data_IF_013162668143
#
_entry.id   IF_013162668143
#
_cell.length_a   1.000
_cell.length_b   1.000
_cell.length_c   1.000
_cell.angle_alpha   90.00
_cell.angle_beta   90.00
_cell.angle_gamma   90.00
#
_symmetry.space_group_name_H-M   'P 1'
#
loop_
_entity.id
_entity.type
_entity.pdbx_description
1 polymer ?
#
# COMPACT_ATOMS: atom_id res chain seq x y z
N UNK A 1 -14.20 22.10 -5.27
CA UNK A 1 -13.69 20.90 -5.58
C UNK A 1 -14.86 20.04 -6.13
N UNK A 2 -14.30 19.10 -6.55
CA UNK A 2 -14.77 18.18 -7.63
C UNK A 2 -15.39 17.11 -6.37
N UNK A 3 -16.90 16.65 -6.68
CA UNK A 3 -17.63 16.17 -5.66
C UNK A 3 -16.54 14.78 -5.60
N UNK A 4 -15.74 13.77 -6.65
CA UNK A 4 -15.25 13.02 -6.11
C UNK A 4 -14.02 13.57 -5.13
N UNK A 5 -13.43 14.26 -5.42
CA UNK A 5 -12.09 14.58 -4.37
C UNK A 5 -12.83 14.71 -2.97
N UNK A 6 -14.55 15.52 -2.93
CA UNK A 6 -15.16 15.77 -1.87
C UNK A 6 -15.16 14.47 -1.24
N UNK A 7 -15.79 13.34 -1.90
CA UNK A 7 -16.03 12.02 -1.29
C UNK A 7 -15.02 11.40 -0.61
N UNK A 8 -13.67 11.33 -1.07
CA UNK A 8 -12.41 10.51 -0.72
C UNK A 8 -11.65 11.24 0.11
N UNK A 9 -12.02 12.59 0.54
CA UNK A 9 -11.56 13.16 1.53
C UNK A 9 -12.04 13.07 3.17
N UNK A 10 -13.77 13.19 2.64
CA UNK A 10 -14.67 12.87 3.84
C UNK A 10 -14.77 11.18 4.17
N UNK A 11 -14.82 10.53 3.00
CA UNK A 11 -14.85 9.05 3.12
C UNK A 11 -13.37 8.24 3.87
N UNK A 12 -12.72 7.75 4.53
CA UNK A 12 -11.91 7.23 4.69
C UNK A 12 -11.56 5.69 4.64
N UNK A 13 -13.00 5.32 4.56
CA UNK A 13 -12.97 3.84 4.45
C UNK A 13 -13.08 3.24 3.18
N UNK A 14 -12.15 1.72 3.56
CA UNK A 14 -11.91 0.80 2.36
C UNK A 14 -12.86 0.38 1.76
N UNK A 15 -13.99 0.14 2.54
CA UNK A 15 -15.45 -0.57 1.81
C UNK A 15 -15.76 0.23 0.28
N UNK A 16 -15.79 2.15 -0.04
CA UNK A 16 -16.33 2.09 -0.80
C UNK A 16 -16.15 1.93 -1.59
N UNK A 17 -14.49 1.47 -1.89
CA UNK A 17 -13.46 0.97 -3.12
C UNK A 17 -14.23 0.02 -3.47
N UNK A 18 -14.56 -0.76 -2.66
CA UNK A 18 -15.35 -2.34 -3.22
C UNK A 18 -16.83 -2.02 -4.20
N UNK A 19 -17.34 -0.69 -4.08
CA UNK A 19 -18.36 -0.66 -5.24
C UNK A 19 -17.84 -0.52 -6.79
N UNK A 20 -18.90 -1.12 -7.80
CA UNK A 20 -17.74 -1.26 -8.74
C UNK A 20 -18.39 -0.06 -9.84
N UNK A 21 -19.42 0.89 -9.26
CA UNK A 21 -19.40 2.57 -9.72
C UNK A 21 -18.31 3.11 -9.44
N UNK A 22 -17.76 3.24 -8.23
CA UNK A 22 -16.38 3.63 -7.43
C UNK A 22 -15.30 3.51 -8.62
N UNK A 23 -15.13 2.02 -8.27
CA UNK A 23 -14.32 1.37 -9.34
C UNK A 23 -13.80 1.51 -10.76
N UNK A 24 -15.08 1.62 -11.33
CA UNK A 24 -15.54 2.70 -12.93
C UNK A 24 -14.77 4.04 -13.20
N UNK A 25 -15.49 4.90 -11.84
CA UNK A 25 -15.28 5.91 -12.13
C UNK A 25 -13.38 6.35 -12.10
N UNK A 26 -13.24 5.66 -11.28
CA UNK A 26 -11.42 5.56 -10.57
C UNK A 26 -10.97 5.25 -11.48
N UNK A 27 -11.32 4.15 -12.86
CA UNK A 27 -10.35 3.78 -14.18
C UNK A 27 -10.55 4.86 -15.31
N UNK A 28 -11.89 5.46 -15.09
CA UNK A 28 -12.08 6.09 -16.02
C UNK A 28 -11.47 7.27 -16.35
N UNK A 29 -10.86 7.80 -14.99
CA UNK A 29 -10.10 8.89 -14.47
C UNK A 29 -8.64 9.10 -13.99
N UNK A 30 -8.40 7.67 -14.19
CA UNK A 30 -7.07 6.93 -14.22
C UNK A 30 -5.86 7.08 -15.62
N UNK A 31 -7.05 7.46 -16.54
CA UNK A 31 -6.49 7.72 -18.06
C UNK A 31 -5.41 8.86 -18.03
N UNK A 32 -6.11 9.98 -17.61
CA UNK A 32 -5.70 11.48 -17.49
C UNK A 32 -4.55 11.30 -16.22
N UNK A 33 -4.99 10.89 -15.07
CA UNK A 33 -4.19 10.67 -14.01
C UNK A 33 -2.89 10.04 -14.14
N UNK A 34 -2.64 9.39 -15.16
CA UNK A 34 -1.60 8.24 -15.08
C UNK A 34 -0.36 9.18 -16.12
N UNK A 35 -0.61 9.98 -16.49
CA UNK A 35 0.45 10.81 -17.81
C UNK A 35 1.23 11.49 -16.86
N UNK A 36 0.22 11.97 -15.85
CA UNK A 36 1.10 12.97 -14.85
C UNK A 36 1.67 12.36 -13.88
N UNK A 37 1.45 11.07 -13.41
CA UNK A 37 2.05 10.13 -12.60
C UNK A 37 3.62 9.48 -13.02
N UNK A 38 3.08 9.12 -14.60
CA UNK A 38 4.18 8.38 -15.35
C UNK A 38 5.64 9.37 -15.86
N UNK A 39 5.16 10.98 -15.59
CA UNK A 39 5.82 12.17 -15.42
C UNK A 39 6.78 11.97 -13.92
N UNK A 40 5.83 11.76 -13.05
CA UNK A 40 6.47 11.66 -11.84
C UNK A 40 7.37 10.79 -11.43
N UNK A 41 7.57 9.46 -11.79
CA UNK A 41 8.12 8.28 -12.24
C UNK A 41 9.60 8.87 -12.73
N UNK A 42 9.18 9.21 -14.32
CA UNK A 42 10.56 9.41 -14.67
C UNK A 42 11.38 10.45 -14.38
N UNK A 43 10.68 11.70 -13.40
CA UNK A 43 11.58 12.64 -13.08
C UNK A 43 12.33 12.20 -11.75
N UNK A 44 11.70 11.06 -11.15
CA UNK A 44 12.62 10.49 -10.12
C UNK A 44 13.23 9.80 -10.78
N UNK A 45 13.32 8.90 -11.58
CA UNK A 45 14.53 8.24 -12.55
C UNK A 45 15.65 8.91 -12.70
N UNK A 46 15.56 10.45 -13.68
CA UNK A 46 16.53 11.34 -13.95
C UNK A 46 17.18 12.24 -12.52
N UNK A 47 16.40 11.89 -11.32
CA UNK A 47 16.97 12.29 -10.43
C UNK A 47 18.16 11.13 -9.54
N UNK A 48 17.44 10.10 -10.03
CA UNK A 48 18.26 8.55 -9.22
C UNK A 48 19.71 8.46 -10.08
N UNK A 49 19.34 8.56 -11.78
CA UNK A 49 20.91 8.41 -12.09
C UNK A 49 22.01 9.00 -12.36
N UNK A 50 22.02 10.51 -11.95
CA UNK A 50 22.82 10.96 -11.79
C UNK A 50 23.88 10.93 -10.39
N UNK A 51 22.83 10.52 -9.84
CA UNK A 51 23.21 10.30 -8.15
C UNK A 51 24.20 9.26 -8.41
N UNK A 52 24.21 8.05 -8.78
CA UNK A 52 24.78 7.00 -8.55
C UNK A 52 26.42 7.28 -9.61
N UNK A 53 26.08 7.87 -10.65
CA UNK A 53 26.97 8.29 -11.58
C UNK A 53 27.86 8.63 -11.12
N UNK A 54 28.02 9.53 -9.78
CA UNK A 54 29.13 10.05 -9.59
C UNK A 54 30.07 9.80 -9.00
N UNK A 55 31.57 9.21 -9.37
CA UNK A 55 32.40 8.72 -9.57
C UNK A 55 33.08 8.82 -8.24
N UNK A 56 33.69 8.08 -7.60
CA UNK A 56 34.31 8.39 -6.63
C UNK A 56 35.88 8.95 -6.16
N UNK A 57 36.01 9.67 -7.64
CA UNK A 57 37.49 9.90 -7.21
C UNK A 57 38.07 11.24 -7.54
N UNK A 58 38.43 12.33 -6.16
CA UNK A 58 38.56 13.26 -6.01
C UNK A 58 39.78 13.73 -6.80
N UNK A 59 40.41 12.77 -7.30
CA UNK A 59 41.83 13.40 -7.58
C UNK A 59 42.10 12.80 -9.48
N UNK A 60 41.39 12.60 -10.04
CA UNK A 60 41.27 12.84 -11.87
C UNK A 60 40.73 13.94 -12.09
N UNK A 61 41.01 14.79 -12.56
CA UNK A 61 40.80 16.04 -12.71
C UNK A 61 40.75 16.44 -14.23
N UNK A 62 40.49 15.26 -14.81
CA UNK A 62 40.18 15.04 -16.54
C UNK A 62 38.96 14.82 -16.51
N UNK A 63 38.60 17.01 -16.99
CA UNK A 63 38.00 17.81 -17.41
C UNK A 63 36.21 17.02 -17.98
N UNK A 64 35.87 16.05 -17.46
CA UNK A 64 34.34 15.52 -17.89
C UNK A 64 33.34 16.50 -17.61
N UNK A 65 33.16 17.37 -18.66
CA UNK A 65 32.32 18.00 -18.47
C UNK A 65 31.16 17.61 -18.39
N UNK A 66 30.78 16.20 -18.64
CA UNK A 66 29.82 15.33 -18.36
C UNK A 66 29.38 15.14 -16.97
N UNK A 67 30.52 15.20 -16.10
CA UNK A 67 30.17 14.86 -14.98
C UNK A 67 29.50 16.30 -14.05
N UNK A 68 30.22 17.07 -14.44
CA UNK A 68 30.01 18.70 -13.85
C UNK A 68 28.14 18.48 -14.35
N UNK A 69 27.91 18.35 -15.66
CA UNK A 69 26.42 18.31 -16.41
C UNK A 69 25.24 17.66 -14.99
N UNK A 70 25.79 16.09 -15.06
CA UNK A 70 25.44 15.69 -14.50
C UNK A 70 25.08 15.86 -12.66
N UNK A 71 26.10 16.43 -12.29
CA UNK A 71 26.09 17.33 -10.85
C UNK A 71 24.83 18.33 -11.04
N UNK A 72 24.80 18.90 -11.64
CA UNK A 72 23.97 20.40 -12.11
C UNK A 72 22.55 19.98 -12.00
N UNK A 73 22.42 18.85 -12.99
CA UNK A 73 21.29 18.92 -13.45
C UNK A 73 20.46 17.81 -12.26
N UNK A 74 21.33 17.14 -11.13
CA UNK A 74 20.76 16.36 -10.30
C UNK A 74 20.05 17.39 -9.33
N UNK A 75 20.93 18.03 -9.06
CA UNK A 75 20.43 19.24 -7.95
C UNK A 75 19.32 19.98 -8.58
N UNK A 76 19.30 20.40 -9.53
CA UNK A 76 17.69 21.03 -10.36
C UNK A 76 16.95 19.99 -10.39
N UNK A 77 16.82 18.77 -10.36
CA UNK A 77 16.13 17.96 -10.65
C UNK A 77 15.52 17.52 -8.94
N UNK A 78 16.66 17.33 -8.07
CA UNK A 78 16.10 17.54 -6.95
C UNK A 78 15.22 18.55 -6.03
N UNK A 79 16.02 19.96 -6.65
CA UNK A 79 15.08 21.21 -5.92
C UNK A 79 13.35 21.26 -6.43
N UNK A 80 13.64 20.21 -7.95
CA UNK A 80 11.74 20.56 -8.27
C UNK A 80 11.35 19.54 -7.72
N UNK A 81 11.71 18.35 -7.34
CA UNK A 81 11.01 17.38 -6.94
C UNK A 81 10.50 17.62 -5.39
N UNK A 82 11.51 18.66 -4.38
CA UNK A 82 11.05 19.51 -3.17
C UNK A 82 10.25 20.14 -3.07
N UNK A 83 9.85 20.85 -4.79
CA UNK A 83 8.95 21.51 -4.78
C UNK A 83 7.54 21.36 -5.13
N UNK A 84 7.37 19.92 -5.61
CA UNK A 84 6.05 19.21 -5.92
C UNK A 84 5.71 18.54 -4.01
N UNK A 85 7.04 17.87 -3.81
CA UNK A 85 6.84 18.00 -2.17
C UNK A 85 6.03 18.78 -1.29
N UNK A 86 6.71 20.08 -1.31
CA UNK A 86 6.02 21.41 -0.45
C UNK A 86 4.24 21.37 -1.08
N UNK A 87 4.46 21.57 -2.28
CA UNK A 87 3.00 22.00 -2.88
C UNK A 87 2.18 20.90 -2.29
N UNK A 88 2.43 19.29 -2.22
CA UNK A 88 1.67 18.41 -1.34
C UNK A 88 1.49 18.60 0.06
N UNK A 89 2.56 19.22 0.96
CA UNK A 89 2.35 19.37 2.30
C UNK A 89 1.41 20.62 2.51
N UNK A 90 1.19 21.78 1.58
CA UNK A 90 0.21 23.06 1.48
C UNK A 90 -1.19 22.25 1.43
N UNK A 91 -1.41 21.28 0.56
CA UNK A 91 -2.80 20.99 0.23
C UNK A 91 -3.37 19.71 0.76
N UNK A 92 -2.32 18.98 1.28
CA UNK A 92 -3.25 17.90 2.38
C UNK A 92 -2.51 18.07 3.20
N UNK A 93 -1.50 18.58 4.13
CA UNK A 93 -1.19 19.08 5.43
C UNK A 93 -0.36 18.22 5.68
N UNK A 94 0.12 18.13 7.19
CA UNK A 94 1.53 17.39 7.88
C UNK A 94 0.82 15.83 8.20
N UNK A 95 -1.03 15.60 8.16
CA UNK A 95 -1.10 14.88 8.58
C UNK A 95 -1.16 13.39 6.92
N UNK A 96 -0.81 13.99 6.25
CA UNK A 96 -0.36 12.93 5.06
C UNK A 96 0.43 12.10 5.30
N UNK A 97 1.62 12.40 6.07
CA UNK A 97 3.00 11.69 6.40
C UNK A 97 2.85 11.05 7.54
N UNK A 98 1.57 10.52 8.23
CA UNK A 98 1.92 9.72 8.88
C UNK A 98 1.42 8.03 7.61
N UNK A 99 1.37 8.73 6.91
CA UNK A 99 1.08 7.16 5.61
C UNK A 99 2.67 6.86 5.25
N UNK A 100 3.54 5.77 5.38
CA UNK A 100 4.65 4.87 5.41
C UNK A 100 5.55 5.58 4.04
N UNK A 101 4.59 5.35 3.33
CA UNK A 101 5.10 5.87 1.65
C UNK A 101 5.17 7.53 2.11
N UNK A 102 4.40 7.83 2.00
CA UNK A 102 4.88 9.28 1.60
C UNK A 102 5.54 10.01 2.47
N UNK A 103 5.51 9.55 3.81
CA UNK A 103 7.00 10.37 4.23
C UNK A 103 8.45 9.71 3.74
N UNK A 104 7.98 8.33 3.14
CA UNK A 104 9.87 7.74 2.31
C UNK A 104 9.58 8.32 1.17
N UNK A 105 8.32 8.95 0.30
CA UNK A 105 8.94 10.00 -0.79
C UNK A 105 9.88 10.99 -0.47
N UNK A 106 9.31 11.86 0.58
CA UNK A 106 10.20 12.95 1.00
C UNK A 106 11.07 12.81 1.80
N UNK A 107 11.31 11.65 2.23
CA UNK A 107 12.89 11.34 2.75
C UNK A 107 13.85 11.17 1.66
N UNK A 108 13.45 10.75 0.86
CA UNK A 108 14.00 9.82 -0.35
C UNK A 108 14.76 10.96 -1.18
N UNK A 109 14.21 12.43 -1.27
CA UNK A 109 14.50 12.98 -1.71
C UNK A 109 15.69 13.90 -1.19
N UNK A 110 15.51 14.36 0.26
CA UNK A 110 15.96 15.14 1.02
C UNK A 110 17.46 14.94 1.77
N UNK A 111 17.46 13.30 1.89
CA UNK A 111 18.40 12.83 2.19
C UNK A 111 19.80 12.66 1.83
N UNK A 112 19.55 12.35 0.26
CA UNK A 112 20.34 12.50 -0.55
C UNK A 112 21.23 13.70 -1.07
N UNK A 113 20.33 14.59 -1.09
CA UNK A 113 20.60 15.94 -1.51
C UNK A 113 21.58 16.91 -0.43
N UNK A 114 20.76 16.35 0.86
CA UNK A 114 21.82 16.79 2.09
C UNK A 114 23.22 16.05 2.43
N UNK A 115 23.23 15.12 2.12
CA UNK A 115 24.26 14.25 1.87
C UNK A 115 25.51 14.68 0.94
N UNK A 116 24.57 15.01 -0.50
CA UNK A 116 25.76 15.84 -1.51
C UNK A 116 26.11 17.26 -0.90
N UNK A 117 25.12 17.88 -0.04
CA UNK A 117 25.72 19.14 0.46
C UNK A 117 26.55 19.21 1.34
N UNK A 118 26.57 18.45 2.46
CA UNK A 118 27.64 17.91 3.50
C UNK A 118 28.97 17.84 2.80
N UNK A 119 28.46 16.34 1.84
CA UNK A 119 30.33 16.78 1.13
C UNK A 119 30.80 17.29 0.22
N UNK A 120 30.19 18.06 -0.08
CA UNK A 120 30.66 19.65 -0.69
C UNK A 120 30.98 20.70 -0.06
N UNK A 121 30.31 21.45 1.22
CA UNK A 121 30.55 21.95 2.38
C UNK A 121 31.76 21.72 2.96
N UNK A 122 32.09 20.17 3.19
CA UNK A 122 33.83 19.91 3.89
C UNK A 122 34.57 19.51 2.92
N UNK A 123 34.01 19.50 1.70
CA UNK A 123 35.31 19.53 0.72
C UNK A 123 36.22 20.80 0.61
N UNK A 124 35.24 21.99 0.82
CA UNK A 124 35.67 23.47 0.55
C UNK A 124 36.46 23.60 2.22
N UNK A 125 35.94 23.84 3.04
CA UNK A 125 36.02 23.69 4.43
C UNK A 125 37.55 23.43 5.04
N UNK A 126 37.50 21.74 4.22
CA UNK A 126 38.60 20.86 4.71
C UNK A 126 39.85 20.73 3.26
N UNK A 127 40.25 21.47 3.25
CA UNK A 127 41.29 21.49 2.37
C UNK A 127 42.38 19.99 2.03
N UNK A 128 42.12 19.49 3.36
CA UNK A 128 43.29 18.37 3.90
C UNK A 128 42.67 17.18 4.61
N UNK A 129 42.78 16.18 3.14
CA UNK A 129 43.04 14.57 3.76
C UNK A 129 43.14 14.22 5.35
N UNK A 130 42.15 14.16 6.31
CA UNK A 130 41.57 13.46 7.30
C UNK A 130 41.08 12.20 7.12
N UNK A 131 41.36 11.29 7.33
CA UNK A 131 40.68 10.20 6.29
C UNK A 131 39.49 9.84 7.08
N UNK A 132 39.36 10.03 8.58
CA UNK A 132 38.17 9.58 8.66
C UNK A 132 37.02 10.28 8.56
N UNK A 133 36.62 11.37 8.22
CA UNK A 133 35.73 12.27 7.47
C UNK A 133 35.29 11.73 5.94
N UNK A 134 36.62 11.24 5.32
CA UNK A 134 36.14 10.65 3.62
C UNK A 134 35.75 9.33 4.20
N UNK A 135 36.24 8.40 5.21
CA UNK A 135 35.31 6.96 5.36
C UNK A 135 33.51 7.84 5.62
N UNK A 136 33.60 8.21 6.57
CA UNK A 136 32.16 8.74 6.67
C UNK A 136 31.28 9.47 5.85
N UNK A 137 32.09 9.87 5.08
CA UNK A 137 31.34 10.70 3.75
C UNK A 137 30.55 9.63 2.75
N UNK A 138 31.58 8.52 2.32
CA UNK A 138 31.55 7.51 1.64
C UNK A 138 30.46 6.49 2.25
N UNK A 139 29.86 6.09 3.29
CA UNK A 139 29.17 5.52 4.20
C UNK A 139 27.81 6.66 3.83
N UNK A 140 27.68 7.51 4.20
CA UNK A 140 26.41 8.75 4.08
C UNK A 140 26.01 8.69 2.82
N UNK A 141 27.37 8.66 1.61
CA UNK A 141 26.44 8.00 0.12
C UNK A 141 26.10 6.64 0.10
N UNK A 142 26.90 5.81 0.76
CA UNK A 142 26.24 4.53 0.62
C UNK A 142 24.64 3.97 0.96
N UNK A 143 24.42 4.85 2.24
CA UNK A 143 22.89 4.98 2.97
C UNK A 143 22.19 5.67 2.02
N UNK A 144 22.82 6.67 1.08
CA UNK A 144 21.99 7.40 -0.04
C UNK A 144 20.99 6.95 -1.12
N UNK A 145 22.46 6.26 -1.48
CA UNK A 145 22.12 5.22 -3.18
C UNK A 145 20.96 3.88 -2.21
N UNK A 146 21.07 3.54 -1.31
CA UNK A 146 20.18 2.46 -0.70
C UNK A 146 18.53 3.15 -0.35
N UNK A 147 18.38 4.46 0.27
CA UNK A 147 17.20 4.93 0.19
C UNK A 147 16.86 4.91 -0.92
N UNK A 148 17.63 5.91 -2.40
CA UNK A 148 16.61 6.03 -3.91
C UNK A 148 16.64 4.91 -4.15
N UNK A 149 17.20 3.71 -4.03
CA UNK A 149 16.49 2.18 -4.29
C UNK A 149 15.30 1.43 -3.70
N UNK A 150 15.33 2.05 -2.73
CA UNK A 150 14.46 1.68 -2.03
C UNK A 150 12.58 2.70 -2.16
N UNK A 151 13.51 3.48 -2.87
CA UNK A 151 11.93 4.54 -3.59
C UNK A 151 11.93 4.20 -4.58
N UNK A 152 12.89 3.69 -5.20
CA UNK A 152 12.39 2.97 -6.66
C UNK A 152 11.24 2.15 -6.82
N UNK A 153 11.89 1.19 -5.77
CA UNK A 153 10.72 -0.05 -5.38
C UNK A 153 9.39 0.12 -4.76
N UNK A 154 9.30 1.38 -4.27
CA UNK A 154 8.25 1.76 -3.72
C UNK A 154 7.17 2.67 -4.85
N UNK A 155 7.99 2.96 -5.53
CA UNK A 155 7.52 3.85 -7.13
C UNK A 155 6.74 2.57 -7.74
N UNK A 156 6.35 1.28 -7.60
CA UNK A 156 6.08 0.44 -8.12
C UNK A 156 4.25 0.23 -7.82
N UNK A 157 4.23 0.93 -6.59
CA UNK A 157 3.15 1.20 -5.97
C UNK A 157 1.94 1.60 -6.60
N UNK A 158 2.57 2.77 -7.56
CA UNK A 158 1.69 3.15 -8.70
C UNK A 158 1.45 1.66 -10.24
N UNK A 159 1.95 0.99 -10.24
CA UNK A 159 1.25 -0.02 -11.16
C UNK A 159 0.54 -1.03 -10.58
N UNK A 160 -1.25 -0.83 -11.00
CA UNK A 160 -2.16 -1.72 -10.69
C UNK A 160 -0.99 -3.19 -9.96
N UNK A 161 -0.76 -4.19 -10.48
CA UNK A 161 -0.50 -5.38 -10.22
C UNK A 161 0.51 -5.19 -9.16
N UNK A 162 1.50 -4.35 -9.88
CA UNK A 162 3.04 -3.90 -8.77
C UNK A 162 2.56 -3.54 -7.27
N UNK A 163 1.76 -2.73 -7.48
CA UNK A 163 1.28 -1.90 -5.95
C UNK A 163 0.78 -2.74 -5.21
N UNK A 164 -0.16 -3.73 -5.67
CA UNK A 164 -0.86 -4.93 -4.67
C UNK A 164 0.02 -5.40 -4.05
N UNK A 165 1.31 -5.94 -4.44
CA UNK A 165 2.30 -6.64 -4.07
C UNK A 165 3.34 -5.58 -2.80
N UNK A 166 3.19 -4.09 -3.14
CA UNK A 166 3.70 -3.22 -2.65
C UNK A 166 2.98 -2.96 -1.11
N UNK A 167 1.60 -2.81 -1.32
CA UNK A 167 0.87 -2.80 -0.25
C UNK A 167 1.03 -4.33 0.68
N UNK A 168 0.71 -5.30 -0.09
CA UNK A 168 1.17 -6.31 1.14
C UNK A 168 2.31 -6.52 1.91
N UNK A 169 3.47 -6.82 1.04
CA UNK A 169 5.24 -6.19 1.87
C UNK A 169 4.97 -5.26 3.09
N UNK A 170 4.25 -3.72 2.73
CA UNK A 170 4.42 -2.75 3.45
C UNK A 170 3.27 -3.37 5.22
N UNK A 171 2.16 -3.94 4.36
CA UNK A 171 1.28 -4.58 6.03
C UNK A 171 1.59 -5.52 6.41
N UNK A 172 2.85 -6.69 6.12
CA UNK A 172 2.87 -7.58 6.93
C UNK A 172 4.29 -7.15 7.33
N UNK A 173 5.07 -5.67 7.00
CA UNK A 173 6.39 -5.03 8.32
C UNK A 173 5.77 -5.17 9.16
N UNK A 174 4.56 -4.00 8.91
CA UNK A 174 3.36 -3.46 10.35
C UNK A 174 3.50 -4.49 11.03
N UNK A 175 2.57 -5.64 10.52
CA UNK A 175 1.77 -6.57 11.49
C UNK A 175 2.88 -7.81 11.97
N UNK A 176 4.00 -7.91 11.92
CA UNK A 176 5.59 -8.70 12.26
C UNK A 176 6.16 -7.69 13.21
N UNK A 177 5.75 -6.43 12.97
CA UNK A 177 6.76 -5.46 13.79
C UNK A 177 6.89 -5.67 15.01
N UNK A 178 5.46 -6.46 15.84
CA UNK A 178 5.69 -6.80 17.26
C UNK A 178 6.28 -7.87 17.59
N UNK A 179 6.39 -8.93 16.79
CA UNK A 179 6.86 -9.96 17.27
C UNK A 179 8.49 -9.74 16.60
N UNK A 180 9.01 -8.59 15.86
CA UNK A 180 10.37 -8.90 15.37
C UNK A 180 10.82 -8.32 16.69
N UNK A 181 10.10 -7.08 17.34
CA UNK A 181 10.88 -6.54 18.78
C UNK A 181 10.68 -8.28 19.63
N UNK A 182 9.87 -8.75 19.96
CA UNK A 182 9.84 -9.93 20.62
C UNK A 182 11.33 -10.89 20.68
N UNK A 183 11.04 -11.30 19.50
CA UNK A 183 12.78 -11.82 18.50
C UNK A 183 14.05 -11.24 19.63
N UNK A 184 13.75 -9.42 19.03
CA UNK A 184 15.05 -8.83 19.56
C UNK A 184 15.34 -9.00 20.76
N UNK A 185 14.58 -8.82 21.38
CA UNK A 185 14.37 -9.43 23.27
C UNK A 185 15.38 -10.57 23.39
N UNK A 186 14.87 -11.51 22.98
CA UNK A 186 15.45 -12.87 22.57
C UNK A 186 16.95 -12.70 22.69
N UNK A 187 17.17 -12.21 21.36
CA UNK A 187 18.95 -12.29 20.27
C UNK A 187 19.71 -11.15 21.76
N UNK A 188 18.59 -10.27 22.33
CA UNK A 188 19.36 -9.64 23.34
C UNK A 188 19.31 -10.19 24.99
N UNK A 189 18.70 -10.90 25.16
CA UNK A 189 19.38 -11.88 26.42
C UNK A 189 20.26 -12.75 26.19
N UNK A 190 20.17 -13.87 24.94
CA UNK A 190 21.29 -14.65 24.42
C UNK A 190 22.84 -13.80 24.56
N UNK A 191 22.39 -12.63 24.13
CA UNK A 191 23.81 -11.88 23.53
C UNK A 191 24.59 -11.49 24.92
N UNK A 192 23.55 -10.91 25.50
CA UNK A 192 24.28 -10.64 27.06
C UNK A 192 24.81 -11.93 27.74
N UNK A 193 23.81 -12.54 27.70
CA UNK A 193 24.50 -13.81 28.59
C UNK A 193 25.65 -14.70 27.51
N UNK A 194 25.80 -14.38 26.49
CA UNK A 194 27.14 -14.94 26.20
C UNK A 194 28.05 -13.88 26.08
N UNK A 195 27.96 -12.74 26.04
CA UNK A 195 28.98 -11.35 26.96
C UNK A 195 30.12 -11.63 27.72
N UNK A 196 28.78 -12.01 29.28
CA UNK A 196 29.31 -12.27 30.43
C UNK A 196 29.94 -13.69 30.01
N UNK A 197 29.80 -15.02 29.85
CA UNK A 197 30.53 -15.82 29.55
C UNK A 197 31.84 -15.75 29.16
N UNK A 198 31.89 -15.09 28.07
CA UNK A 198 33.27 -14.96 27.39
C UNK A 198 34.13 -13.90 28.30
N UNK A 199 33.89 -13.10 28.98
CA UNK A 199 34.15 -12.19 29.89
C UNK A 199 34.92 -12.70 30.72
N UNK A 200 34.62 -14.05 31.17
CA UNK A 200 35.25 -14.62 32.44
C UNK A 200 36.09 -15.80 31.60
N UNK A 201 35.94 -16.07 30.56
CA UNK A 201 36.50 -17.89 30.09
C UNK A 201 37.73 -17.40 29.25
N UNK A 202 37.59 -16.81 28.47
CA UNK A 202 38.88 -16.39 27.41
C UNK A 202 40.18 -15.48 28.16
N UNK A 203 40.74 -15.50 27.54
CA UNK A 203 42.13 -14.85 27.34
C UNK A 203 42.32 -14.27 25.84
N UNK A 204 41.71 -14.57 25.39
CA UNK A 204 42.12 -14.73 23.51
C UNK A 204 40.96 -14.64 23.10
N UNK A 205 39.57 -13.39 23.46
CA UNK A 205 38.42 -13.22 23.16
C UNK A 205 38.32 -13.12 21.70
N UNK A 206 37.06 -14.00 20.97
CA UNK A 206 37.29 -14.16 19.33
C UNK A 206 36.86 -12.77 19.36
N UNK A 207 37.08 -11.93 17.87
CA UNK A 207 36.80 -10.88 17.90
C UNK A 207 35.38 -10.35 17.18
N UNK A 208 34.81 -11.30 17.17
CA UNK A 208 33.09 -11.10 16.73
C UNK A 208 32.09 -11.16 18.15
N UNK A 209 33.10 -11.03 19.11
CA UNK A 209 32.92 -11.08 20.67
C UNK A 209 32.93 -10.24 21.97
N UNK A 210 33.94 -9.15 20.85
CA UNK A 210 34.86 -8.33 21.75
C UNK A 210 33.69 -7.09 22.79
N UNK A 211 32.87 -6.77 21.84
CA UNK A 211 31.61 -5.80 22.73
C UNK A 211 30.57 -6.53 22.33
N UNK A 212 29.54 -5.66 23.44
CA UNK A 212 28.28 -6.21 23.95
C UNK A 212 27.67 -6.19 21.70
N UNK A 213 27.63 -5.05 21.38
CA UNK A 213 26.83 -5.04 20.16
C UNK A 213 27.61 -5.79 18.59
N UNK A 214 29.01 -6.33 18.88
CA UNK A 214 29.49 -7.37 17.87
C UNK A 214 28.85 -8.94 18.34
N UNK A 215 28.83 -9.10 19.69
CA UNK A 215 27.91 -10.31 20.27
C UNK A 215 26.64 -10.42 20.37
N UNK A 216 25.92 -8.88 20.16
CA UNK A 216 24.52 -9.21 19.10
C UNK A 216 24.61 -9.50 17.80
N UNK A 217 25.26 -8.91 17.22
CA UNK A 217 25.36 -9.12 15.23
C UNK A 217 25.79 -10.59 15.01
N UNK A 218 26.45 -10.85 16.21
CA UNK A 218 26.63 -12.71 15.94
C UNK A 218 25.78 -13.11 16.66
N UNK A 219 24.82 -13.60 17.71
CA UNK A 219 23.63 -13.77 17.97
C UNK A 219 22.43 -13.68 17.35
N UNK A 220 22.65 -12.64 16.37
CA UNK A 220 21.20 -12.32 15.34
C UNK A 220 21.23 -12.85 14.37
N UNK A 221 23.10 -12.95 13.77
CA UNK A 221 23.47 -14.10 12.73
C UNK A 221 22.75 -15.91 12.75
N UNK A 222 22.75 -16.01 14.01
CA UNK A 222 22.05 -17.39 14.21
C UNK A 222 20.68 -17.83 14.26
N UNK A 223 20.09 -16.51 13.88
CA UNK A 223 18.72 -16.79 13.41
C UNK A 223 18.48 -17.29 11.95
N UNK A 224 19.74 -16.99 11.08
CA UNK A 224 19.90 -17.24 10.06
C UNK A 224 20.31 -18.79 10.10
N UNK A 225 21.14 -19.35 10.89
CA UNK A 225 21.77 -20.48 10.85
C UNK A 225 22.80 -20.59 10.88
N UNK A 226 23.98 -19.06 10.77
CA UNK A 226 24.93 -18.79 10.79
C UNK A 226 25.66 -18.70 12.14
N UNK A 227 26.52 -19.90 12.08
CA UNK A 227 26.99 -20.51 13.28
C UNK A 227 28.46 -20.29 13.27
N UNK A 228 29.17 -19.71 12.17
CA UNK A 228 30.58 -19.85 12.00
C UNK A 228 31.64 -19.04 13.03
N UNK A 229 30.74 -18.23 13.65
CA UNK A 229 31.38 -17.22 15.23
C UNK A 229 32.00 -18.53 15.90
N UNK A 230 31.32 -19.68 16.20
CA UNK A 230 31.47 -20.27 17.47
C UNK A 230 32.58 -21.84 17.34
N UNK A 231 32.81 -21.99 16.09
CA UNK A 231 34.10 -22.73 15.76
C UNK A 231 34.97 -22.57 16.59
N UNK A 232 35.60 -21.14 16.98
CA UNK A 232 37.11 -20.81 17.40
C UNK A 232 37.15 -20.77 18.94
N UNK A 233 35.87 -21.37 19.58
CA UNK A 233 35.65 -21.80 21.02
C UNK A 233 35.84 -23.08 21.35
N UNK A 234 36.57 -23.03 22.33
CA UNK A 234 37.35 -24.48 23.18
C UNK A 234 36.45 -24.84 24.38
N UNK A 235 35.48 -24.77 24.70
CA UNK A 235 34.75 -24.47 25.96
C UNK A 235 32.95 -25.40 25.74
N UNK A 236 32.69 -26.49 27.18
CA UNK A 236 31.97 -27.07 26.61
C UNK A 236 30.09 -26.24 26.51
N UNK A 237 30.27 -25.16 27.65
CA UNK A 237 29.64 -24.16 27.71
C UNK A 237 28.98 -23.44 26.43
N UNK A 238 29.88 -23.51 25.36
CA UNK A 238 29.05 -23.08 23.90
C UNK A 238 28.28 -23.63 23.49
N UNK A 239 28.50 -25.23 23.59
CA UNK A 239 27.36 -25.86 22.88
C UNK A 239 26.45 -26.20 23.63
N UNK A 240 26.22 -25.95 24.96
CA UNK A 240 25.10 -25.71 25.72
C UNK A 240 24.05 -24.76 25.03
N UNK A 241 24.77 -23.51 25.08
CA UNK A 241 24.43 -22.14 24.54
C UNK A 241 23.96 -22.12 22.57
N UNK A 242 24.80 -22.88 22.15
CA UNK A 242 24.31 -23.07 20.96
C UNK A 242 22.82 -24.31 20.32
N UNK A 243 22.99 -25.19 21.26
CA UNK A 243 22.13 -25.74 21.85
C UNK A 243 20.48 -25.38 21.51
N UNK A 244 20.66 -24.76 22.96
CA UNK A 244 19.56 -24.21 23.08
C UNK A 244 18.86 -23.18 22.48
N UNK A 245 19.89 -21.98 22.03
CA UNK A 245 19.75 -20.67 20.55
C UNK A 245 19.06 -21.79 19.45
N UNK A 246 19.71 -22.67 18.90
CA UNK A 246 19.18 -23.64 17.90
C UNK A 246 18.07 -23.67 17.82
N UNK A 247 17.64 -24.28 19.15
CA UNK A 247 16.29 -24.83 19.60
C UNK A 247 15.19 -23.30 19.79
N UNK A 248 15.25 -22.41 20.05
CA UNK A 248 14.95 -21.23 20.71
C UNK A 248 14.74 -20.23 19.17
N UNK A 249 15.94 -19.47 19.19
CA UNK A 249 15.94 -18.92 18.27
C UNK A 249 15.85 -18.73 16.93
N UNK A 250 16.65 -20.17 16.25
CA UNK A 250 16.27 -20.89 14.71
C UNK A 250 15.50 -21.14 14.62
N UNK A 251 15.06 -22.23 15.41
CA UNK A 251 13.95 -23.12 15.19
C UNK A 251 12.65 -22.37 15.58
N UNK A 252 12.45 -22.28 16.42
CA UNK A 252 11.04 -21.90 17.14
C UNK A 252 10.66 -20.55 16.48
N UNK A 253 11.38 -19.76 17.52
CA UNK A 253 11.51 -18.14 16.69
C UNK A 253 10.65 -17.84 15.38
N UNK A 254 12.04 -18.34 14.49
CA UNK A 254 12.09 -18.37 13.06
C UNK A 254 10.83 -19.39 12.29
N UNK A 255 10.28 -20.03 12.87
CA UNK A 255 8.98 -20.93 12.50
C UNK A 255 7.49 -20.10 12.51
N UNK A 256 8.32 -19.54 13.60
CA UNK A 256 6.92 -18.64 14.08
C UNK A 256 6.65 -17.26 13.30
N UNK A 257 8.07 -17.11 13.43
CA UNK A 257 7.96 -15.53 12.24
C UNK A 257 7.20 -15.73 11.01
N UNK A 258 7.72 -17.17 10.23
CA UNK A 258 7.03 -17.47 9.31
C UNK A 258 5.79 -17.77 8.94
N UNK A 259 5.32 -18.54 10.52
CA UNK A 259 3.13 -18.60 10.64
C UNK A 259 2.57 -17.43 10.43
N UNK A 260 3.55 -16.36 11.55
CA UNK A 260 2.98 -14.66 10.83
C UNK A 260 2.80 -14.47 9.99
N UNK A 261 3.97 -14.46 9.31
CA UNK A 261 4.15 -13.81 7.87
C UNK A 261 3.02 -14.31 7.12
N UNK A 262 3.15 -15.76 6.77
CA UNK A 262 1.80 -15.93 6.19
C UNK A 262 0.20 -15.82 6.82
N UNK A 263 -0.17 -15.43 7.58
CA UNK A 263 -1.21 -15.24 8.07
C UNK A 263 -1.74 -13.60 7.81
N UNK A 264 -0.40 -12.79 8.19
CA UNK A 264 -0.57 -11.53 7.71
C UNK A 264 -0.76 -11.89 6.36
N UNK A 265 0.47 -11.61 5.54
CA UNK A 265 -0.16 -12.06 3.53
C UNK A 265 -1.43 -12.48 3.20
N UNK A 266 -1.84 -12.78 3.99
CA UNK A 266 -3.17 -13.82 3.22
C UNK A 266 -4.24 -12.65 3.67
N UNK A 267 -4.20 -12.26 4.95
CA UNK A 267 -4.91 -11.01 5.40
C UNK A 267 -4.88 -9.68 4.69
N UNK A 268 -3.65 -9.37 3.92
CA UNK A 268 -3.19 -8.54 3.48
C UNK A 268 -3.24 -8.59 2.09
N UNK A 269 -3.80 -9.96 1.57
CA UNK A 269 -4.04 -10.07 0.02
C UNK A 269 -4.98 -10.02 -0.08
N UNK A 270 -6.45 -10.49 0.93
CA UNK A 270 -7.95 -9.91 0.68
C UNK A 270 -7.63 -8.35 0.45
N UNK A 271 -7.29 -7.57 0.81
CA UNK A 271 -7.25 -6.12 1.57
C UNK A 271 -6.90 -4.83 0.07
N UNK A 272 -5.42 -6.24 -0.48
CA UNK A 272 -4.58 -5.25 -1.32
C UNK A 272 -5.19 -4.90 -3.03
N UNK A 273 -6.07 -5.54 -3.11
CA UNK A 273 -6.76 -4.67 -4.06
C UNK A 273 -7.92 -3.82 -3.58
N UNK A 274 -8.47 -3.55 -2.69
CA UNK A 274 -9.09 -2.53 -2.11
C UNK A 274 -7.81 -0.91 -2.04
N UNK A 275 -7.10 -1.29 -1.25
CA UNK A 275 -5.83 -0.58 -1.08
C UNK A 275 -5.35 -0.26 -2.32
N UNK A 276 -5.10 -0.68 -3.82
CA UNK A 276 -4.54 -0.23 -4.60
C UNK A 276 -5.53 0.47 -5.52
N UNK A 277 -7.22 0.64 -5.65
CA UNK A 277 -8.17 1.49 -5.72
C UNK A 277 -8.47 2.27 -5.15
N UNK A 278 -7.63 2.52 -3.81
CA UNK A 278 -7.90 3.66 -2.80
C UNK A 278 -6.69 4.76 -2.79
N UNK A 279 -5.69 3.88 -3.48
CA UNK A 279 -4.49 4.47 -3.60
C UNK A 279 -4.38 4.96 -5.38
N UNK A 280 -4.93 4.98 -6.16
CA UNK A 280 -5.69 5.46 -7.66
C UNK A 280 -6.24 6.88 -6.97
N UNK A 281 -6.94 6.15 -6.54
CA UNK A 281 -8.01 7.62 -6.01
C UNK A 281 -7.72 8.49 -5.12
N UNK A 282 -6.48 8.68 -4.42
CA UNK A 282 -5.85 9.26 -3.78
C UNK A 282 -4.97 10.25 -4.81
N UNK A 283 -4.17 9.68 -5.63
CA UNK A 283 -3.44 9.84 -6.95
C UNK A 283 -4.19 10.81 -7.87
N UNK A 284 -5.72 10.09 -7.58
CA UNK A 284 -6.48 11.56 -9.40
C UNK A 284 -6.82 12.51 -8.38
N UNK A 285 -7.00 12.44 -7.15
CA UNK A 285 -7.46 13.96 -5.99
C UNK A 285 -6.28 14.59 -5.90
N UNK A 286 -4.62 13.99 -5.98
CA UNK A 286 -4.08 14.83 -5.80
C UNK A 286 -3.46 15.90 -7.13
N UNK A 287 -3.72 14.90 -8.42
CA UNK A 287 -3.95 15.52 -9.65
C UNK A 287 -4.69 16.68 -10.07
N UNK A 288 -5.93 16.09 -9.34
CA UNK A 288 -6.81 17.13 -9.45
C UNK A 288 -6.77 18.75 -8.79
N UNK A 289 -6.44 18.44 -7.48
CA UNK A 289 -6.07 19.53 -6.79
C UNK A 289 -4.94 20.47 -7.15
N UNK A 290 -3.71 19.62 -7.52
CA UNK A 290 -1.82 20.37 -7.71
C UNK A 290 -2.33 20.97 -8.98
N UNK A 291 -2.50 20.05 -10.15
CA UNK A 291 -2.51 20.32 -11.99
C UNK A 291 -3.92 20.54 -12.56
N UNK A 292 -4.38 21.67 -11.91
CA UNK A 292 -5.86 21.93 -12.84
C UNK A 292 -5.09 22.75 -14.14
N UNK A 293 -4.94 22.26 -15.15
CA UNK A 293 -4.65 22.56 -16.44
C UNK A 293 -6.09 23.00 -17.54
N UNK A 294 -6.94 21.95 -16.99
CA UNK A 294 -8.17 22.75 -17.52
C UNK A 294 -9.91 22.19 -17.30
N UNK A 295 -10.56 22.97 -16.60
CA UNK A 295 -12.26 23.03 -16.93
C UNK A 295 -12.26 22.87 -17.96
N UNK A 296 -12.15 21.43 -18.47
CA UNK A 296 -13.04 21.29 -19.82
C UNK A 296 -13.90 20.31 -19.48
N UNK A 297 -14.85 20.69 -20.23
CA UNK A 297 -16.63 19.70 -20.00
C UNK A 297 -16.22 18.45 -20.17
N UNK A 298 -15.52 17.85 -20.90
CA UNK A 298 -14.99 16.31 -21.25
C UNK A 298 -14.17 15.75 -19.97
N UNK A 299 -13.87 16.17 -18.84
CA UNK A 299 -13.44 15.34 -17.83
C UNK A 299 -14.17 15.04 -16.66
N UNK A 300 -15.31 16.00 -16.67
CA UNK A 300 -16.57 15.30 -15.87
C UNK A 300 -17.91 15.10 -16.48
N UNK A 301 -17.93 13.97 -17.18
CA UNK A 301 -18.81 13.40 -18.22
C UNK A 301 -20.33 13.62 -16.79
N UNK A 302 -21.66 13.83 -17.37
CA UNK A 302 -22.73 13.20 -16.68
C UNK A 302 -23.15 11.66 -16.32
N UNK A 303 -22.43 11.21 -17.69
CA UNK A 303 -22.57 9.23 -16.97
C UNK A 303 -21.22 8.88 -17.75
N UNK A 304 -21.20 7.43 -16.83
CA UNK A 304 -19.84 6.69 -17.31
C UNK A 304 -20.51 5.60 -17.77
N UNK A 305 -20.57 4.97 -18.64
CA UNK A 305 -20.68 3.32 -19.11
C UNK A 305 -19.36 2.66 -19.07
N UNK A 306 -19.83 1.51 -18.30
CA UNK A 306 -18.54 0.48 -17.78
C UNK A 306 -19.24 -0.93 -18.09
N UNK A 307 -18.06 -1.96 -18.75
CA UNK A 307 -18.83 -3.21 -18.90
C UNK A 307 -17.40 -3.80 -17.68
N UNK A 308 -18.38 -4.18 -16.66
CA UNK A 308 -17.47 -5.06 -15.37
C UNK A 308 -17.50 -6.63 -15.82
N UNK A 309 -16.96 -6.94 -15.07
CA UNK A 309 -17.09 -8.57 -14.98
C UNK A 309 -18.12 -9.50 -14.34
N UNK A 310 -19.08 -10.02 -15.21
CA UNK A 310 -20.02 -10.80 -14.51
C UNK A 310 -19.97 -11.26 -12.66
N UNK A 311 -19.06 -11.99 -12.61
CA UNK A 311 -18.75 -12.80 -11.29
C UNK A 311 -18.10 -11.79 -10.11
N UNK A 312 -17.49 -10.38 -10.89
CA UNK A 312 -16.93 -9.57 -9.56
C UNK A 312 -18.54 -8.45 -8.85
N UNK A 313 -19.32 -8.39 -9.96
CA UNK A 313 -20.47 -7.44 -9.92
C UNK A 313 -21.28 -8.22 -9.21
N UNK A 314 -21.91 -9.64 -8.87
CA UNK A 314 -22.44 -10.77 -8.22
C UNK A 314 -22.29 -10.43 -6.92
N UNK A 315 -20.59 -11.15 -6.93
CA UNK A 315 -20.04 -11.03 -5.24
C UNK A 315 -20.01 -10.19 -5.18
N UNK A 316 -19.89 -8.83 -5.23
CA UNK A 316 -20.55 -8.05 -4.33
C UNK A 316 -21.55 -7.77 -4.11
N UNK A 317 -22.79 -7.79 -5.74
CA UNK A 317 -24.27 -7.67 -4.77
C UNK A 317 -24.62 -8.63 -3.93
N UNK A 318 -24.06 -9.55 -3.75
CA UNK A 318 -24.30 -10.50 -2.39
C UNK A 318 -23.63 -10.13 -1.65
N UNK A 319 -22.67 -9.39 -1.09
CA UNK A 319 -22.17 -9.20 -0.20
C UNK A 319 -22.75 -7.85 0.58
N UNK A 320 -23.18 -6.83 -0.13
CA UNK A 320 -24.33 -5.78 0.17
C UNK A 320 -25.21 -6.23 0.32
N UNK A 321 -26.06 -7.68 -0.35
CA UNK A 321 -27.77 -8.15 0.30
C UNK A 321 -27.45 -8.30 1.83
N UNK A 322 -26.22 -9.43 1.86
CA UNK A 322 -26.04 -9.59 3.06
C UNK A 322 -25.63 -8.68 4.53
N UNK A 323 -25.33 -7.48 4.00
CA UNK A 323 -24.46 -6.56 4.71
C UNK A 323 -25.99 -5.62 5.25
N UNK A 324 -26.55 -5.87 3.78
CA UNK A 324 -28.11 -4.70 4.03
C UNK A 324 -29.01 -5.52 5.24
N UNK A 325 -29.29 -7.19 5.34
CA UNK A 325 -29.68 -8.18 5.97
C UNK A 325 -29.53 -7.52 7.44
N UNK A 326 -28.00 -7.96 7.70
CA UNK A 326 -27.71 -8.02 8.99
C UNK A 326 -27.58 -5.89 9.55
N UNK A 327 -27.61 -5.16 8.97
CA UNK A 327 -28.18 -3.95 9.21
C UNK A 327 -29.73 -4.22 9.28
N UNK A 328 -30.48 -4.38 8.41
CA UNK A 328 -32.35 -4.56 9.42
C UNK A 328 -32.47 -5.11 9.76
N UNK A 329 -31.69 -6.06 10.26
CA UNK A 329 -31.75 -7.20 11.49
C UNK A 329 -31.44 -6.05 12.81
N UNK A 330 -30.21 -5.67 12.56
CA UNK A 330 -29.72 -4.82 13.68
C UNK A 330 -30.71 -3.96 13.94
N UNK A 331 -31.35 -2.96 13.37
CA UNK A 331 -32.18 -2.19 13.70
C UNK A 331 -33.24 -2.76 13.87
N UNK A 332 -33.83 -3.63 13.37
CA UNK A 332 -34.65 -4.42 14.27
C UNK A 332 -34.58 -4.90 15.73
N UNK A 333 -33.37 -5.29 15.79
CA UNK A 333 -33.15 -5.86 17.64
C UNK A 333 -33.13 -4.57 18.30
N UNK A 334 -32.40 -2.91 17.76
CA UNK A 334 -32.90 -1.99 18.52
C UNK A 334 -34.35 -1.50 18.99
N UNK A 335 -35.15 -1.53 17.58
CA UNK A 335 -36.08 -1.25 17.57
C UNK A 335 -37.26 -1.82 18.40
N UNK A 336 -36.79 -3.45 18.98
CA UNK A 336 -37.55 -4.12 19.78
C UNK A 336 -37.22 -4.00 21.28
N UNK A 337 -36.19 -3.30 21.62
CA UNK A 337 -35.19 -2.99 22.89
C UNK A 337 -35.86 -1.02 23.57
N UNK A 338 -36.40 -0.52 22.35
CA UNK A 338 -36.65 0.49 22.67
C UNK A 338 -37.94 0.93 23.05
N UNK A 339 -39.16 -0.41 23.13
CA UNK A 339 -40.56 -0.26 23.63
C UNK A 339 -40.92 0.32 24.85
N UNK A 340 -40.48 2.09 24.75
CA UNK A 340 -40.73 3.14 26.18
C UNK A 340 -41.94 2.53 26.23
N UNK A 341 -42.28 1.87 27.26
CA UNK A 341 -44.34 2.28 27.91
C UNK A 341 -44.30 3.61 27.86
N UNK A 342 -44.92 3.49 27.10
CA UNK A 342 -46.01 4.89 27.26
C UNK A 342 -46.84 4.54 28.39
N UNK A 343 -46.42 4.58 29.36
CA UNK A 343 -47.62 4.76 30.71
C UNK A 343 -47.86 6.12 30.47
N UNK A 344 -49.98 5.76 29.06
CA UNK A 344 -50.89 6.63 29.80
C UNK A 344 -51.53 7.07 31.02
N UNK A 345 -50.81 7.41 31.88
CA UNK A 345 -51.27 8.43 33.09
C UNK A 345 -51.98 10.05 32.69
N UNK A 346 -53.03 9.95 32.11
CA UNK A 346 -53.86 11.29 31.97
C UNK A 346 -53.72 11.85 33.31
N UNK A 347 -53.14 13.13 33.38
CA UNK A 347 -54.03 14.03 34.45
C UNK A 347 -53.56 15.59 33.81
N UNK A 348 -54.50 16.59 33.87
CA UNK A 348 -54.62 17.29 33.51
C UNK A 348 -53.34 19.04 33.27
N UNK A 349 -52.80 19.82 32.74
CA UNK A 349 -53.02 21.35 32.84
C UNK A 349 -51.29 21.79 33.29
N UNK A 350 -50.37 22.29 31.95
CA UNK A 350 -50.70 23.86 32.13
C UNK A 350 -49.53 24.31 31.07
N UNK A 351 -49.95 25.46 30.35
CA UNK A 351 -48.72 25.93 29.00
C UNK A 351 -47.49 26.25 29.49
N UNK A 352 -46.83 25.63 29.11
CA UNK A 352 -45.74 26.46 28.79
C UNK A 352 -45.12 26.41 27.15
N UNK A 353 -44.57 27.41 26.54
CA UNK A 353 -44.18 27.17 25.20
C UNK A 353 -42.32 27.86 25.35
N UNK A 354 -41.42 26.67 24.97
CA UNK A 354 -40.38 27.20 25.00
C UNK A 354 -39.06 25.74 24.82
N UNK A 355 -38.72 25.63 23.61
CA UNK A 355 -37.40 25.74 22.98
C UNK A 355 -36.74 24.08 23.86
N UNK A 356 -37.14 22.98 23.05
CA UNK A 356 -35.85 21.90 23.23
C UNK A 356 -35.76 21.19 21.88
N UNK A 357 -35.40 21.62 20.40
CA UNK A 357 -35.00 21.12 19.45
C UNK A 357 -33.39 21.49 19.49
N UNK A 358 -32.58 20.85 20.62
CA UNK A 358 -31.03 21.12 20.83
C UNK A 358 -30.14 19.21 20.59
N UNK A 359 -31.30 18.32 20.97
CA UNK A 359 -30.75 17.19 21.48
C UNK A 359 -30.63 15.52 20.47
N UNK A 360 -30.24 16.00 19.57
CA UNK A 360 -30.25 15.18 18.37
C UNK A 360 -28.55 15.26 18.02
N UNK A 361 -27.94 16.01 18.47
CA UNK A 361 -26.37 15.82 17.65
C UNK A 361 -25.53 15.32 19.05
N UNK A 362 -25.92 14.69 20.06
CA UNK A 362 -25.15 14.34 21.27
C UNK A 362 -25.00 13.02 21.62
N UNK A 363 -25.66 12.02 20.85
CA UNK A 363 -25.74 10.37 20.46
C UNK A 363 -24.94 9.46 19.92
N UNK A 364 -23.93 10.32 19.01
CA UNK A 364 -22.37 9.74 18.43
C UNK A 364 -21.72 8.98 18.80
N UNK A 365 -21.42 9.01 20.15
CA UNK A 365 -20.32 8.55 21.26
C UNK A 365 -21.28 7.46 22.03
N UNK A 366 -21.86 6.72 21.56
CA UNK A 366 -22.38 5.43 22.93
C UNK A 366 -22.44 3.96 21.72
N UNK A 367 -21.43 4.06 20.66
CA UNK A 367 -22.18 2.78 19.47
C UNK A 367 -20.95 2.13 20.00
N UNK A 368 -21.71 0.70 20.29
CA UNK A 368 -20.70 -0.47 21.07
C UNK A 368 -20.31 -1.24 18.94
N UNK A 369 -18.76 -1.02 19.17
CA UNK A 369 -18.08 -1.77 18.23
C UNK A 369 -18.75 -2.53 16.91
N UNK A 370 -19.85 -2.77 16.29
CA UNK A 370 -20.05 -3.29 15.24
C UNK A 370 -19.84 -2.29 13.98
N UNK A 371 -18.75 -2.49 13.49
CA UNK A 371 -18.72 -1.59 12.37
C UNK A 371 -19.72 -2.37 10.90
N UNK A 372 -20.52 -1.95 10.79
CA UNK A 372 -21.63 -1.81 9.36
C UNK A 372 -20.90 -0.65 8.63
N UNK A 373 -20.93 -0.91 7.30
CA UNK A 373 -20.36 0.26 6.53
C UNK A 373 -21.61 0.73 5.47
N UNK A 374 -22.08 1.58 6.19
CA UNK A 374 -23.25 2.71 5.50
C UNK A 374 -23.17 2.25 3.99
N UNK A 375 -21.89 2.94 3.64
CA UNK A 375 -21.55 3.01 2.46
C UNK A 375 -22.37 1.89 0.94
N UNK A 376 -22.15 0.60 1.81
CA UNK A 376 -22.56 -0.39 0.75
C UNK A 376 -24.17 -0.56 0.86
N UNK A 377 -25.12 0.42 1.79
CA UNK A 377 -26.23 0.75 1.76
C UNK A 377 -27.04 1.64 0.71
N UNK A 378 -26.05 2.28 0.76
CA UNK A 378 -26.32 3.87 0.05
C UNK A 378 -26.69 3.69 -1.28
N UNK A 379 -25.59 3.09 -2.65
CA UNK A 379 -26.27 3.04 -3.71
C UNK A 379 -27.07 2.14 -4.45
N UNK A 380 -27.34 1.62 -3.63
CA UNK A 380 -29.06 0.38 -4.07
C UNK A 380 -30.10 1.10 -3.85
N UNK A 381 -31.05 1.53 -4.14
CA UNK A 381 -32.14 1.66 -4.22
C UNK A 381 -32.93 1.97 -4.88
N UNK A 382 -34.28 0.90 -4.88
CA UNK A 382 -35.23 0.91 -5.93
C UNK A 382 -34.83 -0.02 -7.25
N UNK A 383 -33.69 -0.12 -8.59
CA UNK A 383 -33.27 -0.39 -9.56
C UNK A 383 -32.95 -1.95 -9.44
N UNK A 384 -32.57 -2.76 -8.19
CA UNK A 384 -32.40 -3.67 -8.56
C UNK A 384 -32.88 -5.22 -8.98
N UNK A 385 -34.49 -4.80 -9.34
CA UNK A 385 -35.24 -5.44 -9.98
C UNK A 385 -35.00 -5.33 -11.60
N UNK A 386 -34.80 -4.02 -11.87
CA UNK A 386 -34.65 -3.46 -13.36
C UNK A 386 -33.16 -4.25 -13.72
N UNK A 387 -32.13 -3.57 -13.09
CA UNK A 387 -30.31 -4.36 -13.52
C UNK A 387 -30.46 -5.76 -13.31
N UNK A 388 -31.31 -6.60 -12.15
CA UNK A 388 -30.89 -8.31 -12.43
C UNK A 388 -32.09 -8.50 -13.85
N UNK A 389 -32.79 -7.73 -13.86
CA UNK A 389 -33.79 -7.71 -15.39
C UNK A 389 -32.86 -7.79 -16.29
N UNK A 390 -31.87 -6.58 -16.55
CA UNK A 390 -31.38 -6.58 -17.48
C UNK A 390 -30.14 -7.49 -17.67
N UNK A 391 -29.61 -7.86 -16.51
CA UNK A 391 -28.30 -8.62 -16.80
C UNK A 391 -29.21 -10.18 -17.55
N UNK A 392 -30.27 -10.38 -17.07
CA UNK A 392 -31.34 -11.86 -17.59
C UNK A 392 -31.41 -10.96 -18.90
N UNK A 393 -31.48 -10.52 -19.35
CA UNK A 393 -32.01 -9.81 -20.76
C UNK A 393 -30.91 -9.89 -21.35
N UNK A 394 -30.43 -9.43 -21.12
CA UNK A 394 -28.20 -9.43 -22.10
C UNK A 394 -27.60 -10.77 -22.16
N UNK A 395 -27.77 -11.33 -21.14
CA UNK A 395 -27.69 -13.19 -20.75
C UNK A 395 -28.62 -13.63 -21.74
N UNK A 396 -29.80 -13.33 -21.90
CA UNK A 396 -30.61 -14.21 -22.62
C UNK A 396 -30.18 -14.13 -24.23
N UNK A 397 -30.47 -12.48 -24.24
CA UNK A 397 -29.61 -12.47 -25.97
C UNK A 397 -28.70 -12.81 -26.63
N UNK A 398 -27.37 -12.35 -25.60
CA UNK A 398 -26.49 -13.25 -25.72
C UNK A 398 -26.28 -14.74 -26.48
N UNK A 399 -27.04 -15.86 -25.51
CA UNK A 399 -27.49 -16.87 -26.06
C UNK A 399 -28.29 -17.35 -26.83
N UNK A 400 -29.21 -16.61 -27.27
CA UNK A 400 -30.07 -16.57 -27.88
C UNK A 400 -29.54 -16.13 -30.07
N UNK A 401 -28.80 -15.10 -29.52
CA UNK A 401 -28.08 -14.88 -31.10
C UNK A 401 -26.14 -15.62 -31.00
N UNK A 402 -25.99 -16.51 -30.18
CA UNK A 402 -25.24 -17.52 -30.62
C UNK A 402 -25.85 -18.79 -30.94
N UNK A 403 -27.55 -19.11 -30.28
CA UNK A 403 -27.63 -20.20 -30.70
C UNK A 403 -28.41 -19.73 -32.41
N UNK A 404 -29.01 -18.80 -32.45
CA UNK A 404 -29.19 -18.09 -34.22
C UNK A 404 -27.86 -18.16 -35.14
N UNK A 405 -26.81 -17.95 -34.99
CA UNK A 405 -25.91 -17.92 -35.53
C UNK A 405 -25.54 -19.69 -35.30
N UNK A 406 -25.68 -20.27 -34.56
CA UNK A 406 -24.69 -21.53 -34.95
C UNK A 406 -25.99 -22.95 -35.69
N UNK A 407 -27.01 -22.12 -35.46
CA UNK A 407 -28.13 -22.95 -36.29
C UNK A 407 -28.15 -22.47 -38.15
N UNK A 408 -28.61 -20.93 -37.93
CA UNK A 408 -27.94 -21.00 -39.21
C UNK A 408 -26.79 -21.43 -39.74
N UNK A 409 -25.58 -21.50 -39.37
CA UNK A 409 -23.93 -21.92 -39.80
C UNK A 409 -24.42 -23.67 -40.15
N UNK A 410 -25.46 -23.89 -38.94
CA UNK A 410 -25.66 -25.81 -39.49
C UNK A 410 -26.90 -26.25 -40.54
N UNK A 411 -28.11 -24.92 -40.33
CA UNK A 411 -28.53 -24.93 -41.61
C UNK A 411 -27.87 -24.79 -43.05
N UNK A 412 -26.93 -23.58 -42.94
CA UNK A 412 -26.25 -23.14 -44.16
C UNK A 412 -25.29 -24.35 -44.77
N UNK A 413 -24.78 -25.49 -43.68
CA UNK A 413 -23.77 -26.76 -44.22
C UNK A 413 -24.95 -27.86 -44.80
N UNK A 414 -26.21 -28.10 -44.24
CA UNK A 414 -26.84 -28.71 -44.90
C UNK A 414 -27.33 -28.06 -46.15
N UNK A 415 -28.06 -27.28 -46.57
CA UNK A 415 -28.36 -26.78 -47.67
C UNK A 415 -26.81 -26.86 -48.85
N UNK A 416 -25.91 -26.57 -48.42
CA UNK A 416 -24.19 -26.98 -49.29
C UNK A 416 -24.40 -28.79 -49.29
N UNK A 417 -24.95 -29.26 -48.32
CA UNK A 417 -24.88 -31.12 -48.62
C UNK A 417 -25.76 -31.48 -49.43
N UNK A 418 -26.99 -30.70 -49.34
CA UNK A 418 -28.00 -31.21 -50.03
C UNK A 418 -27.72 -30.89 -51.64
N UNK A 419 -27.42 -29.72 -52.15
CA UNK A 419 -26.67 -29.23 -52.92
C UNK A 419 -25.80 -30.21 -53.24
N UNK A 420 -24.82 -30.79 -53.07
CA UNK A 420 -23.37 -31.52 -53.22
C UNK A 420 -24.52 -32.31 -53.60
N UNK A 421 -25.03 -33.13 -52.79
CA UNK A 421 -25.57 -34.16 -53.24
C UNK A 421 -26.59 -34.76 -54.87
N UNK A 422 -27.26 -33.33 -54.78
CA UNK A 422 -28.27 -33.42 -56.15
C UNK A 422 -27.16 -32.96 -57.61
N UNK A 423 -26.31 -31.92 -57.21
CA UNK A 423 -24.92 -32.29 -57.84
C UNK A 423 -24.40 -33.79 -58.51
N UNK A 424 -24.53 -34.72 -57.21
CA UNK A 424 -23.82 -36.14 -57.72
C UNK A 424 -24.81 -37.07 -58.34
N UNK A 425 -25.79 -36.96 -57.80
CA UNK A 425 -27.86 -37.71 -58.80
C UNK A 425 -27.95 -36.93 -60.30
N UNK A 426 -27.51 -36.20 -60.35
CA UNK A 426 -26.95 -34.94 -61.99
C UNK A 426 -26.29 -35.83 -62.64
N UNK A 427 -25.07 -36.02 -62.49
CA UNK A 427 -23.79 -36.61 -63.61
C UNK A 427 -24.01 -38.46 -63.15
#
# INVERSE_FOLDING_TARGET
MSPFLRMIRNENRAEIYDNPSIAAIIDFKWNAARSYFLRQIFLYFMFALPYSYKRHDPFNHDSDYLIKICQYTYYWMGFYLLNIERNRIKYNGWKRYHNFYNLFDLFSVVFPLFSSLVHNILFIAVHKRESSIHDSLIICKSFSILIISMEILLLLRYFEKAGAYVYIITNIFKNIAPFLIFMLLFVFGFSYSMYILLEHTDANRPQNYSDLLRTTESVFFWTNGRWDQLDQWGVWQKEVFSLIGSVVVATILQNMLIAIMTSAFDDAKEVSRHATLKYRADVIAEYEAIDKPFGNQNVNPRFIYFTGKTEYIEKWLEKSRRTRENYRNFLAEIDNDHSWHYDDDDDDDDYDDNDNRRNWFHSHDTLPNARIPLSLCWFVDEDVKTFQSSIKTSSIIQVDNIQKENIYNEVKILQDKIHHLLNILQN
#
